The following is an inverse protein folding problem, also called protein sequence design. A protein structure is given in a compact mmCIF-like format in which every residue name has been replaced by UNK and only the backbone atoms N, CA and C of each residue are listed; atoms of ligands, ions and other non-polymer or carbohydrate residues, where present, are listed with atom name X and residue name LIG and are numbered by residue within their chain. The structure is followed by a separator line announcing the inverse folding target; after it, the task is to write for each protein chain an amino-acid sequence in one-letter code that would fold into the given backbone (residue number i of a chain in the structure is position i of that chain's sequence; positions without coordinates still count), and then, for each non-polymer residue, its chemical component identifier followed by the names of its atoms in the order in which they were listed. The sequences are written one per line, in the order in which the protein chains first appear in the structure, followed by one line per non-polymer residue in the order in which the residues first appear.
data_IF_869184119476
#
_entry.id   IF_869184119476
#
_cell.length_a   1.000
_cell.length_b   1.000
_cell.length_c   1.000
_cell.angle_alpha   90.00
_cell.angle_beta   90.00
_cell.angle_gamma   90.00
#
_symmetry.space_group_name_H-M   'P 1'
#
loop_
_entity.id
_entity.type
_entity.pdbx_description
1 polymer ?
#
# COMPACT_ATOMS: atom_id res chain seq x y z
N UNK A 1 -24.66 5.22 -10.26
CA UNK A 1 -24.00 5.29 -9.39
C UNK A 1 -24.04 5.00 -7.89
N UNK A 2 -22.60 4.83 -7.22
CA UNK A 2 -22.84 4.57 -5.48
C UNK A 2 -21.88 5.18 -4.92
N UNK A 3 -22.46 5.68 -3.55
CA UNK A 3 -21.47 6.76 -3.00
C UNK A 3 -21.41 5.42 -1.79
N UNK A 4 -19.90 5.28 -1.15
CA UNK A 4 -19.68 4.66 -0.35
C UNK A 4 -19.27 5.62 0.64
N UNK A 5 -20.09 5.93 2.11
CA UNK A 5 -19.54 7.01 2.70
C UNK A 5 -18.62 6.64 3.61
N UNK A 6 -18.08 7.74 4.07
CA UNK A 6 -17.06 8.09 4.87
C UNK A 6 -17.46 7.36 6.16
N UNK A 7 -16.36 6.57 6.84
CA UNK A 7 -17.19 5.37 8.18
C UNK A 7 -18.18 4.37 7.95
N UNK A 8 -18.71 3.90 6.33
CA UNK A 8 -19.28 3.10 5.85
C UNK A 8 -18.19 1.54 5.78
N UNK A 9 -17.54 1.41 5.61
CA UNK A 9 -16.40 0.52 5.43
C UNK A 9 -15.49 0.28 6.81
N UNK A 10 -15.29 -0.71 7.53
CA UNK A 10 -14.57 -0.92 8.76
C UNK A 10 -13.14 -1.39 8.63
N UNK A 11 -12.02 -0.02 9.19
CA UNK A 11 -11.06 -0.75 8.87
C UNK A 11 -10.51 -2.20 9.63
N UNK A 12 -9.32 -2.62 8.69
CA UNK A 12 -8.88 -3.97 9.15
C UNK A 12 -7.34 -3.97 9.70
N UNK A 13 -7.05 -5.10 10.27
CA UNK A 13 -5.56 -5.23 11.03
C UNK A 13 -5.05 -5.63 9.41
N UNK A 14 -3.86 -5.49 8.75
CA UNK A 14 -3.09 -6.31 8.14
C UNK A 14 -2.55 -7.89 8.60
N UNK A 15 -2.78 -8.81 7.46
CA UNK A 15 -2.85 -10.02 8.21
C UNK A 15 -1.31 -10.08 8.27
N UNK A 16 -0.67 -10.74 9.11
CA UNK A 16 0.71 -10.62 10.10
C UNK A 16 1.91 -11.94 8.67
N UNK A 17 0.88 -12.32 8.04
CA UNK A 17 1.42 -13.03 7.19
C UNK A 17 1.95 -12.84 6.18
N UNK A 18 1.09 -11.12 5.28
CA UNK A 18 1.93 -10.54 4.49
C UNK A 18 2.53 -9.01 4.99
N UNK A 19 2.06 -8.94 6.21
CA UNK A 19 2.74 -7.16 6.81
C UNK A 19 3.97 -7.47 7.85
N UNK A 20 4.95 -7.05 8.07
CA UNK A 20 5.77 -7.05 9.54
C UNK A 20 5.50 -5.90 10.21
N UNK A 21 4.79 -5.62 11.36
CA UNK A 21 4.63 -4.84 11.75
C UNK A 21 3.11 -4.28 12.31
N UNK A 22 2.95 -3.23 12.25
CA UNK A 22 1.12 -2.53 12.65
C UNK A 22 1.08 -1.97 11.42
N UNK A 23 -0.45 -2.38 10.78
CA UNK A 23 -0.44 -2.05 9.55
C UNK A 23 -2.47 -1.96 9.59
N UNK A 24 -2.99 -1.19 9.23
CA UNK A 24 -4.03 -0.36 8.97
C UNK A 24 -4.74 -0.61 7.59
N UNK A 25 -5.64 -1.39 6.96
CA UNK A 25 -6.24 -1.49 5.61
C UNK A 25 -7.76 -0.86 5.94
N UNK A 26 -7.99 0.33 5.10
CA UNK A 26 -8.95 0.90 4.85
C UNK A 26 -9.75 0.49 3.61
N UNK A 27 -10.58 -0.65 3.16
CA UNK A 27 -11.26 -1.04 2.10
C UNK A 27 -11.57 0.42 1.46
N UNK A 28 -11.51 0.71 0.53
CA UNK A 28 -12.43 2.00 -0.80
C UNK A 28 -12.83 1.06 -1.65
N UNK A 29 -12.64 0.20 -2.65
CA UNK A 29 -13.41 -0.09 -3.87
C UNK A 29 -12.71 -1.40 -4.05
N UNK A 30 -13.96 -2.59 -4.15
CA UNK A 30 -13.69 -3.79 -4.76
C UNK A 30 -13.92 -4.05 -6.15
N UNK A 31 -13.31 -4.35 -6.79
CA UNK A 31 -13.67 -4.50 -8.35
C UNK A 31 -14.84 -5.52 -8.75
N UNK A 32 -15.95 -5.04 -9.28
CA UNK A 32 -17.05 -6.19 -9.55
C UNK A 32 -16.77 -6.49 -11.47
N UNK A 33 -16.68 -7.88 -11.82
CA UNK A 33 -16.40 -8.19 -13.26
C UNK A 33 -17.32 -7.36 -13.98
N UNK A 34 -17.00 -7.03 -15.13
CA UNK A 34 -15.26 -7.38 -15.50
C UNK A 34 -14.63 -6.06 -15.26
N UNK A 35 -14.49 -5.30 -14.45
CA UNK A 35 -13.39 -4.58 -13.62
C UNK A 35 -12.48 -5.12 -13.00
N UNK A 36 -11.56 -4.40 -12.66
CA UNK A 36 -10.17 -5.12 -11.97
C UNK A 36 -9.72 -4.28 -11.06
N UNK A 37 -9.91 -3.22 -10.92
CA UNK A 37 -9.26 -2.15 -9.89
C UNK A 37 -9.96 -2.39 -8.18
N UNK A 38 -9.14 -2.80 -7.66
CA UNK A 38 -9.21 -2.38 -6.34
C UNK A 38 -9.00 -1.42 -5.56
N UNK A 39 -9.15 -0.64 -4.90
CA UNK A 39 -8.28 0.62 -3.54
C UNK A 39 -8.51 0.48 -2.94
N UNK A 40 -7.16 0.39 -1.90
CA UNK A 40 -7.52 0.44 -0.60
C UNK A 40 -6.59 2.05 0.24
N UNK A 41 -6.77 2.73 1.18
CA UNK A 41 -5.70 2.89 1.63
C UNK A 41 -5.34 2.37 2.99
N UNK A 42 -3.66 2.36 2.85
CA UNK A 42 -2.80 1.31 3.91
C UNK A 42 -2.03 2.42 4.78
N UNK A 43 -2.28 2.59 6.19
CA UNK A 43 -1.47 2.92 6.58
C UNK A 43 -0.63 2.35 7.97
N UNK A 44 0.43 2.70 8.01
CA UNK A 44 1.53 1.94 8.72
C UNK A 44 2.34 2.78 9.36
N UNK A 45 2.36 1.56 10.66
CA UNK A 45 2.87 2.76 11.65
C UNK A 45 4.35 2.36 11.09
N UNK A 46 5.03 3.16 11.88
CA UNK A 46 6.75 3.41 12.11
C UNK A 46 7.54 2.10 11.81
N UNK A 47 8.28 1.84 11.23
CA UNK A 47 8.98 0.28 10.68
C UNK A 47 8.05 -0.50 10.41
N UNK A 48 6.50 -0.30 10.28
CA UNK A 48 5.87 -1.33 9.51
C UNK A 48 6.01 -1.84 7.93
N UNK A 49 5.79 -2.88 7.51
CA UNK A 49 5.90 -3.26 5.83
C UNK A 49 5.37 -4.18 5.49
N UNK A 50 5.31 -3.85 3.59
CA UNK A 50 4.84 -5.37 3.35
C UNK A 50 5.63 -6.36 3.47
N UNK A 51 5.72 -7.80 3.34
CA UNK A 51 6.27 -8.89 2.74
C UNK A 51 6.57 -8.63 1.14
N UNK A 52 7.43 -9.40 0.57
CA UNK A 52 7.90 -8.84 -0.35
C UNK A 52 6.83 -9.97 -1.17
N UNK A 53 6.53 -9.17 -2.56
CA UNK A 53 5.19 -9.41 -3.26
C UNK A 53 5.04 -8.82 -4.76
N UNK A 54 4.29 -9.77 -5.55
CA UNK A 54 4.21 -8.94 -6.50
C UNK A 54 2.57 -8.92 -7.47
N UNK A 55 1.99 -7.84 -8.27
CA UNK A 55 1.29 -7.95 -8.72
C UNK A 55 0.85 -8.61 -10.01
N UNK A 56 -0.39 -9.42 -10.67
CA UNK A 56 -0.20 -10.23 -11.95
C UNK A 56 -0.58 -8.88 -12.98
N UNK A 57 -1.32 -7.80 -12.55
CA UNK A 57 -1.40 -7.06 -13.48
C UNK A 57 0.06 -5.39 -13.22
N UNK A 58 -0.45 -4.36 -12.52
CA UNK A 58 0.28 -3.62 -11.93
C UNK A 58 -0.25 -3.10 -10.83
N UNK A 59 0.66 -2.49 -9.50
CA UNK A 59 0.22 -1.31 -8.71
C UNK A 59 0.72 -0.09 -8.60
N UNK A 60 -0.68 0.86 -8.59
CA UNK A 60 -0.03 2.20 -8.12
C UNK A 60 -0.31 2.47 -6.79
N UNK A 61 0.58 3.57 -6.49
CA UNK A 61 0.49 4.00 -5.07
C UNK A 61 0.36 5.29 -4.95
N UNK A 62 -0.39 5.76 -4.20
CA UNK A 62 -0.91 7.82 -4.36
C UNK A 62 0.13 7.91 -2.86
N UNK A 63 0.55 8.18 -2.50
CA UNK A 63 1.24 8.88 -0.94
C UNK A 63 0.20 10.32 -0.44
N UNK A 64 -0.57 9.84 0.10
CA UNK A 64 -1.53 10.65 0.86
C UNK A 64 -0.96 11.16 2.28
N UNK A 65 0.00 10.77 2.95
CA UNK A 65 0.39 11.56 4.31
C UNK A 65 1.84 10.62 4.96
N UNK A 66 2.47 11.45 5.75
CA UNK A 66 4.04 10.92 6.53
C UNK A 66 4.68 10.95 5.40
N UNK A 67 5.91 10.01 6.28
CA UNK A 67 7.11 9.97 5.18
C UNK A 67 7.03 8.12 4.84
N UNK A 68 7.81 7.32 3.87
CA UNK A 68 8.04 6.07 3.42
C UNK A 68 8.86 5.86 2.53
N UNK A 69 9.11 4.26 2.30
CA UNK A 69 9.92 3.61 1.49
C UNK A 69 9.19 2.61 0.69
N UNK A 70 10.01 2.58 -0.59
CA UNK A 70 9.47 1.79 -1.66
C UNK A 70 10.61 1.44 -1.92
N UNK A 71 10.59 -0.20 -2.58
CA UNK A 71 11.90 -1.03 -2.82
C UNK A 71 11.19 -1.98 -4.01
N UNK A 72 11.84 -2.02 -5.52
CA UNK A 72 11.80 -3.17 -5.91
C UNK A 72 13.09 -4.31 -5.68
N UNK A 73 12.98 -5.57 -6.14
CA UNK A 73 13.71 -6.41 -5.62
C UNK A 73 15.27 -6.19 -6.09
N UNK A 74 16.60 -6.23 -5.47
CA UNK A 74 17.88 -6.06 -5.85
C UNK A 74 18.12 -4.49 -6.43
N UNK A 75 17.11 -3.40 -6.62
CA UNK A 75 16.84 -2.16 -6.63
C UNK A 75 17.13 -1.29 -5.30
N UNK A 76 17.24 0.43 -5.77
CA UNK A 76 17.48 1.10 -4.04
C UNK A 76 16.20 1.06 -3.51
N UNK A 77 16.84 1.59 -2.31
CA UNK A 77 15.42 1.76 -1.83
C UNK A 77 15.32 3.19 -1.86
N UNK A 78 13.93 3.50 -2.45
CA UNK A 78 13.43 5.12 -2.76
C UNK A 78 12.82 5.91 -1.46
N UNK A 79 12.71 7.09 -1.00
CA UNK A 79 12.31 7.73 -0.29
C UNK A 79 10.85 8.22 -0.78
N UNK A 80 9.83 8.04 -0.24
CA UNK A 80 8.23 8.38 -0.29
C UNK A 80 8.10 9.56 0.20
N UNK A 81 7.23 10.72 0.09
CA UNK A 81 6.53 11.77 0.51
C UNK A 81 5.27 12.21 -0.09
N UNK A 82 4.18 13.11 0.83
CA UNK A 82 2.84 12.98 0.44
C UNK A 82 3.02 13.62 -1.10
N UNK A 83 1.88 13.35 -2.07
CA UNK A 83 2.10 14.00 -3.35
C UNK A 83 2.62 13.00 -4.33
N UNK A 84 3.53 12.31 -3.67
CA UNK A 84 4.67 11.22 -4.87
C UNK A 84 3.47 9.98 -5.53
N UNK A 85 3.78 9.36 -6.51
CA UNK A 85 2.66 8.40 -7.18
C UNK A 85 4.10 7.72 -7.30
N UNK A 86 3.59 6.22 -7.29
CA UNK A 86 4.61 5.27 -7.24
C UNK A 86 4.10 4.87 -8.89
N UNK A 87 4.60 3.38 -9.17
CA UNK A 87 4.49 3.02 -10.26
C UNK A 87 5.08 1.50 -10.32
N UNK A 88 4.45 0.54 -10.09
CA UNK A 88 5.37 -0.96 -9.94
C UNK A 88 4.66 -1.82 -11.56
N UNK A 89 5.32 -1.90 -12.47
CA UNK A 89 5.14 -2.88 -13.27
C UNK A 89 4.67 -4.50 -12.77
N UNK A 90 3.94 -5.12 -14.03
CA UNK A 90 3.73 -6.24 -13.77
C UNK A 90 5.18 -6.86 -13.86
N UNK A 91 4.77 -8.56 -12.83
CA UNK A 91 6.12 -8.92 -12.32
C UNK A 91 7.44 -8.22 -11.52
N UNK A 92 7.60 -7.10 -11.17
CA UNK A 92 8.39 -6.85 -10.61
C UNK A 92 8.59 -7.01 -8.92
N UNK A 93 9.06 -7.79 -8.44
CA UNK A 93 9.12 -8.24 -6.94
C UNK A 93 9.50 -6.59 -6.43
N UNK A 94 8.18 -6.22 -4.94
CA UNK A 94 8.54 -5.14 -4.35
C UNK A 94 7.91 -5.25 -2.98
N UNK A 95 8.48 -4.12 -2.12
CA UNK A 95 8.01 -4.16 -0.84
C UNK A 95 7.83 -3.08 -0.18
N UNK A 96 6.87 -2.12 0.34
CA UNK A 96 6.98 -0.69 1.06
C UNK A 96 7.04 -0.60 2.65
N UNK A 97 7.37 0.35 2.75
CA UNK A 97 7.21 0.65 4.43
C UNK A 97 7.55 1.87 4.75
N UNK A 98 6.47 2.44 6.15
CA UNK A 98 7.13 3.11 6.32
C UNK A 98 8.86 3.87 6.79
N UNK A 99 9.20 4.85 6.64
CA UNK A 99 10.51 5.55 7.22
C UNK A 99 10.89 5.00 8.72
N UNK A 100 12.24 4.52 9.02
CA UNK A 100 12.37 4.41 10.31
C UNK A 100 12.23 6.24 11.20
N UNK A 101 11.96 5.97 12.60
CA UNK A 101 12.20 6.90 13.31
C UNK A 101 13.67 7.44 13.26
N UNK A 102 13.34 8.52 12.95
CA UNK A 102 14.70 9.22 13.33
C UNK A 102 15.04 9.04 14.59
N UNK A 103 16.39 8.51 15.49
CA UNK A 103 16.98 8.49 16.50
C UNK A 103 16.96 10.13 17.17
#
# INVERSE_FOLDING_TARGET
MQIKRSGDQPSQKGPEAWFTGQVRIDPLHTAVAPAHANVASVTFEPGARTAWHTHPLSQTLIVTAGAGRAQTWGGPIEELRPGDVVWFSRARSTGTARAPRRR
#
